data_IF_716188498890
#
_entry.id   IF_716188498890
#
_cell.length_a   1.000
_cell.length_b   1.000
_cell.length_c   1.000
_cell.angle_alpha   90.00
_cell.angle_beta   90.00
_cell.angle_gamma   90.00
#
_symmetry.space_group_name_H-M   'P 1'
#
loop_
_entity.id
_entity.type
_entity.pdbx_description
1 polymer ?
#
# COMPACT_ATOMS: atom_id res chain seq x y z
N UNK A 1 1.96 16.28 -3.00
CA UNK A 1 2.44 15.22 -3.97
C UNK A 1 1.69 16.10 -5.07
N UNK A 2 1.64 15.62 -6.98
CA UNK A 2 1.28 15.94 -7.85
C UNK A 2 -0.13 15.35 -7.88
N UNK A 3 -0.01 17.16 -8.85
CA UNK A 3 -1.65 17.40 -9.58
C UNK A 3 -2.62 16.03 -9.65
N UNK A 4 -3.45 16.15 -9.54
CA UNK A 4 -4.90 15.04 -10.28
C UNK A 4 -5.16 15.11 -11.19
N UNK A 5 -5.60 14.86 -11.80
CA UNK A 5 -6.85 14.48 -13.25
C UNK A 5 -7.86 15.71 -13.54
N UNK A 6 -8.06 16.17 -14.36
CA UNK A 6 -9.28 17.18 -14.05
C UNK A 6 -10.30 16.74 -13.80
N UNK A 7 -10.87 15.25 -14.08
CA UNK A 7 -12.14 14.82 -13.51
C UNK A 7 -11.97 14.84 -12.44
N UNK A 8 -10.77 14.60 -11.37
CA UNK A 8 -10.87 14.14 -10.24
C UNK A 8 -11.47 15.32 -9.11
N UNK A 9 -12.79 14.83 -8.41
CA UNK A 9 -13.40 15.98 -7.56
C UNK A 9 -12.28 16.23 -6.54
N UNK A 10 -11.96 17.29 -6.12
CA UNK A 10 -11.10 17.84 -4.91
C UNK A 10 -12.74 18.18 -3.92
N UNK A 11 -13.95 18.24 -3.84
CA UNK A 11 -15.04 18.90 -2.78
C UNK A 11 -16.20 18.10 -2.99
N UNK A 12 -16.41 17.97 -1.68
CA UNK A 12 -17.26 17.43 -1.46
C UNK A 12 -18.86 17.74 -2.14
N UNK A 13 -19.81 17.27 -2.97
CA UNK A 13 -21.28 17.68 -3.13
C UNK A 13 -22.24 17.36 -1.59
N UNK A 14 -21.58 17.17 -0.75
CA UNK A 14 -22.36 17.55 0.14
C UNK A 14 -21.88 16.49 1.45
N UNK A 15 -22.12 16.44 2.83
CA UNK A 15 -21.85 16.11 3.70
C UNK A 15 -21.43 14.59 4.10
N UNK A 16 -22.15 13.80 3.10
CA UNK A 16 -22.10 12.59 2.92
C UNK A 16 -21.26 12.28 1.93
N UNK A 17 -20.91 13.23 1.42
CA UNK A 17 -20.55 12.95 -0.42
C UNK A 17 -18.54 12.11 0.32
N UNK A 18 -18.63 11.21 -0.22
CA UNK A 18 -16.85 10.42 -0.06
C UNK A 18 -16.36 9.98 -1.25
N UNK A 19 -16.91 10.83 -2.54
CA UNK A 19 -16.39 10.20 -3.62
C UNK A 19 -15.70 11.75 -4.33
N UNK A 20 -14.55 11.89 -3.24
CA UNK A 20 -14.15 12.99 -3.82
C UNK A 20 -12.42 12.87 -3.54
N UNK A 21 -11.54 13.27 -4.14
CA UNK A 21 -9.98 13.25 -4.15
C UNK A 21 -9.90 13.63 -2.25
N UNK A 22 -9.51 12.82 -1.32
CA UNK A 22 -9.16 13.67 0.01
C UNK A 22 -8.37 12.37 0.81
N UNK A 23 -7.28 12.66 1.37
CA UNK A 23 -6.54 12.42 2.09
C UNK A 23 -6.83 12.00 3.18
N UNK A 24 -6.77 10.77 3.57
CA UNK A 24 -6.82 10.54 5.51
C UNK A 24 -5.57 9.69 5.87
N UNK A 25 -5.70 9.32 7.07
CA UNK A 25 -4.45 8.50 7.75
C UNK A 25 -4.62 7.16 8.29
N UNK A 26 -4.61 6.50 8.20
CA UNK A 26 -4.24 4.86 8.34
C UNK A 26 -3.41 4.60 9.84
N UNK A 27 -3.07 4.22 11.13
CA UNK A 27 -2.32 3.95 12.26
C UNK A 27 -2.97 2.56 12.67
N UNK A 28 -1.86 1.86 12.82
CA UNK A 28 -2.07 0.43 13.71
C UNK A 28 -0.86 -0.06 14.42
N UNK A 29 -1.14 -0.38 15.64
CA UNK A 29 -0.17 -0.84 16.58
C UNK A 29 1.11 -2.09 15.68
N UNK A 30 -0.10 -3.09 15.00
CA UNK A 30 0.87 -3.81 14.25
C UNK A 30 0.23 -3.57 12.45
N UNK A 31 1.51 -4.43 12.17
CA UNK A 31 1.18 -4.59 10.37
C UNK A 31 -0.25 -5.11 10.00
N UNK A 32 -0.69 -4.46 8.92
CA UNK A 32 -1.76 -4.18 8.56
C UNK A 32 -1.27 -4.83 6.83
N UNK A 33 -1.97 -5.02 6.52
CA UNK A 33 -1.61 -5.80 4.59
C UNK A 33 -3.12 -4.63 4.61
N UNK A 34 -2.69 -4.10 3.00
CA UNK A 34 -3.48 -3.90 1.96
C UNK A 34 -3.53 -4.27 0.80
N UNK A 35 -4.49 -4.94 0.82
CA UNK A 35 -4.42 -5.42 -1.24
C UNK A 35 -6.28 -5.20 -1.56
N UNK A 36 -6.53 -5.08 -2.56
CA UNK A 36 -7.75 -4.96 -3.56
C UNK A 36 -7.96 -6.59 -4.32
N UNK A 37 -8.95 -7.03 -4.09
CA UNK A 37 -9.27 -8.63 -5.15
C UNK A 37 -8.18 -8.43 -6.87
N UNK A 38 -7.61 -7.57 -7.14
CA UNK A 38 -6.69 -7.72 -8.40
C UNK A 38 -5.22 -7.49 -7.94
N UNK A 39 -4.96 -7.46 -7.03
CA UNK A 39 -3.74 -6.87 -6.56
C UNK A 39 -2.74 -8.80 -6.33
N UNK A 40 -1.96 -8.73 -7.17
CA UNK A 40 -0.68 -9.72 -7.02
C UNK A 40 -0.17 -9.66 -6.03
N UNK A 41 0.47 -10.94 -5.66
CA UNK A 41 0.99 -11.46 -4.54
C UNK A 41 2.46 -11.16 -4.53
N UNK A 42 3.35 -10.35 -3.09
CA UNK A 42 4.56 -10.56 -3.26
C UNK A 42 5.39 -11.08 -3.79
N UNK A 43 6.63 -11.22 -3.53
CA UNK A 43 7.51 -12.21 -4.48
C UNK A 43 8.48 -12.16 -3.13
N UNK A 44 9.26 -13.19 -3.16
CA UNK A 44 10.58 -13.51 -2.36
C UNK A 44 11.87 -12.79 -2.89
N UNK A 45 12.11 -12.25 -2.26
CA UNK A 45 13.58 -11.01 -2.38
C UNK A 45 14.37 -11.91 -3.08
N UNK A 46 14.72 -12.77 -2.57
CA UNK A 46 15.86 -13.87 -2.44
C UNK A 46 15.62 -14.74 -4.10
N UNK A 47 14.62 -15.56 -4.61
CA UNK A 47 14.21 -16.06 -5.75
C UNK A 47 13.08 -15.66 -6.56
N UNK A 48 12.69 -14.40 -6.52
CA UNK A 48 11.36 -13.96 -7.15
C UNK A 48 10.04 -14.59 -7.28
N UNK A 49 10.19 -15.78 -6.69
CA UNK A 49 8.72 -16.75 -6.84
C UNK A 49 7.75 -16.02 -6.03
N UNK A 50 6.54 -15.89 -6.29
CA UNK A 50 5.02 -15.48 -5.00
C UNK A 50 5.23 -16.32 -3.72
N UNK A 51 4.96 -15.36 -2.37
CA UNK A 51 5.11 -15.89 -1.85
C UNK A 51 3.94 -16.41 -1.04
N UNK A 52 2.77 -16.21 -1.70
CA UNK A 52 1.42 -17.30 -1.72
C UNK A 52 0.78 -17.11 -2.72
N UNK A 53 -0.08 -18.68 -2.82
CA UNK A 53 -1.15 -18.53 -3.83
C UNK A 53 -2.18 -17.20 -3.62
N UNK A 54 -2.66 -16.88 -2.60
CA UNK A 54 -3.90 -16.13 -2.31
C UNK A 54 -3.48 -15.13 -0.93
N UNK A 55 -4.32 -14.17 -1.24
CA UNK A 55 -3.88 -13.49 0.32
C UNK A 55 -4.79 -13.85 1.57
N UNK A 56 -5.54 -14.59 1.26
CA UNK A 56 -5.95 -15.02 2.74
C UNK A 56 -5.01 -16.03 3.40
N UNK A 57 -3.68 -16.75 2.66
CA UNK A 57 -2.77 -17.53 3.38
C UNK A 57 -1.58 -16.40 4.06
N UNK A 58 -1.76 -15.52 3.58
CA UNK A 58 -0.85 -14.67 4.80
C UNK A 58 -1.72 -13.32 5.74
N UNK A 59 -0.25 -13.66 6.36
CA UNK A 59 -0.51 -13.30 7.68
C UNK A 59 0.43 -12.17 8.15
N UNK A 60 0.05 -10.96 7.78
CA UNK A 60 0.87 -9.83 8.10
C UNK A 60 1.62 -9.13 9.85
N UNK A 61 0.67 -10.24 10.45
CA UNK A 61 0.87 -9.86 12.17
C UNK A 61 2.23 -10.33 12.10
N UNK A 62 2.60 -11.75 11.37
CA UNK A 62 3.39 -12.90 12.01
C UNK A 62 4.99 -11.96 11.77
N UNK A 63 4.85 -10.96 11.12
CA UNK A 63 6.31 -10.22 11.17
C UNK A 63 7.24 -10.75 10.41
N UNK A 64 7.00 -11.88 9.85
CA UNK A 64 8.39 -13.16 9.30
C UNK A 64 7.61 -13.93 8.44
N UNK A 65 8.12 -14.27 7.85
CA UNK A 65 7.83 -15.33 6.53
C UNK A 65 8.90 -16.40 5.82
N UNK A 66 8.76 -17.17 5.86
CA UNK A 66 9.71 -18.54 5.29
C UNK A 66 9.47 -18.96 3.63
N UNK A 67 10.02 -18.79 2.62
CA UNK A 67 9.80 -18.87 1.33
C UNK A 67 9.69 -20.61 1.27
N UNK A 68 8.72 -21.10 0.64
CA UNK A 68 8.74 -22.54 0.35
C UNK A 68 8.74 -22.96 -0.90
N UNK A 69 9.74 -21.91 -1.42
CA UNK A 69 10.11 -22.49 -2.64
C UNK A 69 12.15 -22.44 -2.07
N UNK A 70 12.45 -21.41 -1.87
CA UNK A 70 14.23 -21.63 -1.62
C UNK A 70 14.26 -21.61 -0.36
N UNK A 71 13.86 -21.59 0.87
CA UNK A 71 13.52 -21.70 2.17
C UNK A 71 14.48 -21.01 2.77
N UNK A 72 14.15 -19.34 2.11
CA UNK A 72 15.16 -18.48 2.82
C UNK A 72 13.90 -17.66 3.88
N UNK A 73 14.18 -17.11 5.14
CA UNK A 73 13.87 -16.73 6.25
C UNK A 73 13.89 -15.25 6.09
N UNK A 74 12.41 -14.40 5.47
CA UNK A 74 12.43 -12.98 5.71
C UNK A 74 12.18 -12.90 7.22
N UNK A 75 13.36 -11.77 7.82
CA UNK A 75 12.59 -11.49 8.84
C UNK A 75 11.73 -10.07 9.45
N UNK A 76 11.26 -9.79 8.13
CA UNK A 76 10.70 -8.45 7.95
C UNK A 76 9.65 -8.42 6.48
N UNK A 77 8.60 -8.41 7.11
CA UNK A 77 7.95 -8.54 5.71
C UNK A 77 8.01 -7.45 4.56
N UNK A 78 8.80 -6.65 5.60
CA UNK A 78 8.67 -5.08 4.31
C UNK A 78 9.96 -5.68 3.33
N UNK A 79 10.91 -6.46 3.78
CA UNK A 79 12.12 -6.75 3.20
C UNK A 79 11.61 -7.93 1.65
N UNK A 80 10.45 -7.85 1.79
CA UNK A 80 9.73 -8.86 0.28
C UNK A 80 9.80 -7.75 -0.69
N UNK A 81 9.43 -8.63 -1.58
CA UNK A 81 9.29 -7.78 -3.39
C UNK A 81 7.99 -7.33 -2.87
N UNK A 82 7.62 -6.20 -2.92
CA UNK A 82 6.33 -5.51 -3.09
C UNK A 82 5.94 -5.30 -4.21
N UNK A 83 4.50 -5.16 -5.15
CA UNK A 83 4.43 -4.51 -6.38
C UNK A 83 3.82 -3.55 -5.82
N UNK A 84 3.43 -2.97 -6.59
CA UNK A 84 2.76 -1.44 -6.42
C UNK A 84 0.96 -1.42 -6.36
N UNK A 85 0.67 -2.95 -5.64
CA UNK A 85 -0.46 -2.58 -5.63
C UNK A 85 -0.79 -3.77 -4.67
N UNK A 86 -0.27 -3.53 -3.48
CA UNK A 86 -0.61 -3.76 -2.10
C UNK A 86 0.79 -3.41 -1.45
N UNK A 87 0.99 -3.39 -0.03
CA UNK A 87 1.52 -3.46 1.16
C UNK A 87 1.16 -3.86 2.59
N UNK A 88 2.47 -4.08 3.08
CA UNK A 88 2.06 -3.90 4.56
C UNK A 88 2.73 -2.87 5.56
N UNK A 89 2.02 -2.52 6.35
CA UNK A 89 3.00 -1.16 7.04
C UNK A 89 1.35 -0.84 8.07
N UNK A 90 2.55 -0.09 9.27
CA UNK A 90 2.20 0.45 10.41
C UNK A 90 1.15 1.74 10.65
N UNK A 91 1.54 2.59 9.34
CA UNK A 91 1.16 3.82 9.11
C UNK A 91 1.06 3.92 7.25
N UNK A 92 0.17 4.00 6.70
CA UNK A 92 -0.30 4.52 5.74
C UNK A 92 -1.18 6.01 5.47
N UNK A 93 -0.94 6.56 4.54
CA UNK A 93 -1.52 8.03 3.87
C UNK A 93 -2.53 7.36 3.13
N UNK A 94 -3.53 7.40 2.80
CA UNK A 94 -4.32 6.95 1.80
C UNK A 94 -4.69 8.53 1.09
N UNK A 95 -4.71 8.06 -0.43
CA UNK A 95 -5.81 9.15 -1.01
C UNK A 95 -6.67 8.33 -1.86
N UNK A 96 -7.71 8.83 -1.57
CA UNK A 96 -8.87 8.09 -2.03
C UNK A 96 -9.80 9.03 -3.14
N UNK A 97 -10.26 8.08 -4.11
CA UNK A 97 -11.01 8.28 -5.09
C UNK A 97 -10.50 9.39 -6.27
N UNK A 98 -9.03 8.44 -6.33
CA UNK A 98 -8.96 8.42 -7.90
C UNK A 98 -8.53 6.75 -8.42
N UNK A 99 -8.20 7.09 -9.63
CA UNK A 99 -7.53 5.55 -10.24
C UNK A 99 -6.07 5.65 -9.75
N UNK A 100 -5.85 4.73 -9.95
CA UNK A 100 -4.30 4.54 -10.13
C UNK A 100 -3.91 4.79 -11.43
N UNK A 101 -2.56 5.82 -10.74
CA UNK A 101 -2.21 5.93 -11.44
C UNK A 101 -2.61 7.61 -12.03
N UNK A 102 -3.22 7.94 -11.57
CA UNK A 102 -3.65 9.42 -11.75
C UNK A 102 -3.02 10.12 -10.67
N UNK A 103 -2.38 9.70 -9.73
CA UNK A 103 -2.10 10.88 -8.99
C UNK A 103 -0.87 9.96 -8.27
N UNK A 104 0.65 10.59 -8.57
CA UNK A 104 1.42 10.61 -7.33
C UNK A 104 2.45 10.94 -7.04
N UNK A 105 3.37 10.54 -5.20
CA UNK A 105 3.57 11.50 -4.55
C UNK A 105 5.07 12.19 -4.91
N UNK A 106 5.16 13.43 -5.45
CA UNK A 106 6.32 13.80 -5.55
C UNK A 106 7.57 13.29 -4.89
N UNK A 107 9.03 13.40 -5.52
CA UNK A 107 10.02 12.95 -4.42
C UNK A 107 10.46 13.40 -3.16
N UNK A 108 10.06 14.78 -3.77
CA UNK A 108 10.56 15.64 -2.18
C UNK A 108 9.52 15.67 -0.93
N UNK A 109 7.99 15.23 -1.19
CA UNK A 109 7.23 14.15 -0.41
C UNK A 109 7.96 12.93 0.25
N UNK A 110 8.09 12.53 -0.54
CA UNK A 110 8.86 11.01 -0.11
C UNK A 110 9.85 11.19 0.66
N UNK A 111 10.96 12.09 -0.28
CA UNK A 111 12.05 12.30 0.70
C UNK A 111 11.81 13.35 2.40
N UNK A 112 10.60 13.96 2.37
CA UNK A 112 10.43 14.36 3.66
C UNK A 112 9.73 13.37 5.30
N UNK A 113 8.79 12.98 4.40
CA UNK A 113 8.20 11.54 5.04
C UNK A 113 9.58 10.80 5.46
N UNK A 114 10.40 10.12 4.85
CA UNK A 114 11.63 9.21 5.13
C UNK A 114 12.42 10.29 6.55
N UNK A 115 12.54 11.34 6.30
CA UNK A 115 13.10 12.22 7.38
C UNK A 115 12.46 12.31 8.30
N UNK A 116 11.34 12.95 8.63
CA UNK A 116 10.41 12.65 9.66
C UNK A 116 10.33 11.76 10.08
N UNK A 117 9.77 10.38 9.65
CA UNK A 117 9.54 8.75 10.45
C UNK A 117 10.49 8.23 10.60
N UNK A 118 12.23 8.53 10.17
CA UNK A 118 12.74 7.49 10.40
C UNK A 118 12.94 6.21 9.63
N UNK A 119 11.75 6.62 8.53
CA UNK A 119 11.41 5.17 7.55
C UNK A 119 11.58 5.03 6.19
N UNK A 120 11.38 4.39 5.61
CA UNK A 120 11.12 3.83 3.94
C UNK A 120 10.03 4.18 4.03
N UNK A 121 9.99 5.23 2.87
CA UNK A 121 8.37 5.32 2.05
C UNK A 121 7.95 4.54 0.82
N UNK A 122 7.16 4.00 0.60
CA UNK A 122 6.47 3.61 -1.13
C UNK A 122 5.17 3.92 -1.22
N UNK A 123 4.99 3.92 -2.39
CA UNK A 123 3.43 3.98 -2.51
C UNK A 123 2.97 2.88 -3.72
N UNK A 124 1.71 2.83 -3.97
CA UNK A 124 0.83 1.41 -4.51
C UNK A 124 -0.62 1.96 -4.59
N UNK A 125 -1.63 1.58 -5.58
CA UNK A 125 -2.62 1.69 -5.49
C UNK A 125 -3.38 0.59 -5.80
N UNK A 126 -4.43 0.72 -5.43
CA UNK A 126 -5.57 -0.46 -4.76
C UNK A 126 -7.06 0.10 -5.98
N UNK A 127 -7.56 -0.70 -6.41
CA UNK A 127 -8.92 -1.02 -6.79
C UNK A 127 -10.03 -1.48 -5.94
N UNK A 128 -10.87 -0.62 -5.77
CA UNK A 128 -12.46 -1.07 -5.58
C UNK A 128 -12.34 -1.46 -3.82
N UNK A 129 -11.82 -0.72 -3.10
CA UNK A 129 -11.30 -0.47 -1.53
C UNK A 129 -12.07 0.41 -1.51
N UNK A 130 -13.18 1.41 -1.70
CA UNK A 130 -13.52 2.23 -1.49
C UNK A 130 -15.44 1.65 -1.50
N UNK A 131 -15.67 0.77 -1.42
CA UNK A 131 -16.90 -0.12 -0.54
C UNK A 131 -17.05 -0.65 0.29
N UNK A 132 -16.23 -0.72 0.96
CA UNK A 132 -16.39 -1.11 2.51
C UNK A 132 -17.52 -0.11 3.56
#
# INVERSE_FOLDING_TARGET
>A
FMGCSPHIRLEPESEDDHDYCHISLRQAESPQLLYSYNSRPCRCNSCGKPVVQTWKEFDARAGNWRCSHCDTLHQRLEELRWRNDSGVATLFIEIHSIYPGEAQPVDSLIKQLENITSSNWRYFYLYGQDKD
#
